data_IF_952300022433
#
_entry.id   IF_952300022433
#
_cell.length_a   1.000
_cell.length_b   1.000
_cell.length_c   1.000
_cell.angle_alpha   90.00
_cell.angle_beta   90.00
_cell.angle_gamma   90.00
#
_symmetry.space_group_name_H-M   'P 1'
#
loop_
_entity.id
_entity.type
_entity.pdbx_description
1 polymer ?
#
# COMPACT_ATOMS: atom_id res chain seq x y z
N UNK A 1 24.84 -20.12 50.10
CA UNK A 1 24.21 -21.27 48.66
C UNK A 1 22.71 -20.52 48.67
N UNK A 2 23.13 -20.00 47.67
CA UNK A 2 21.92 -18.80 47.43
C UNK A 2 20.75 -19.42 46.24
N UNK A 3 19.60 -19.85 46.69
CA UNK A 3 18.56 -19.94 45.86
C UNK A 3 17.62 -18.74 45.68
N UNK A 4 18.55 -17.21 45.02
CA UNK A 4 17.55 -16.26 44.85
C UNK A 4 18.07 -16.08 43.40
N UNK A 5 17.71 -16.50 42.31
CA UNK A 5 17.65 -15.70 40.74
C UNK A 5 16.91 -16.41 39.96
N UNK A 6 16.19 -17.35 40.18
CA UNK A 6 15.31 -17.76 38.67
C UNK A 6 13.56 -17.49 38.18
N UNK A 7 13.04 -15.77 39.32
CA UNK A 7 11.98 -15.91 39.31
C UNK A 7 11.55 -14.55 38.36
N UNK A 8 12.68 -13.91 37.27
CA UNK A 8 12.54 -12.38 36.70
C UNK A 8 12.76 -12.42 35.53
N UNK A 9 12.00 -12.90 34.65
CA UNK A 9 12.34 -12.55 33.43
C UNK A 9 11.07 -12.85 32.78
N UNK A 10 9.95 -12.24 32.98
CA UNK A 10 9.22 -12.54 32.95
C UNK A 10 8.84 -10.71 32.07
N UNK A 11 10.20 -10.99 30.68
CA UNK A 11 10.05 -9.59 29.95
C UNK A 11 8.39 -9.46 29.44
N UNK A 12 7.86 -8.37 30.00
CA UNK A 12 6.33 -7.38 30.08
C UNK A 12 7.33 -6.80 28.27
N UNK A 13 6.57 -7.89 27.12
CA UNK A 13 6.74 -7.05 26.20
C UNK A 13 5.32 -5.61 25.57
N UNK A 14 6.26 -4.55 25.67
CA UNK A 14 5.22 -3.64 25.70
C UNK A 14 4.02 -4.37 24.53
N UNK A 15 3.06 -3.87 25.36
CA UNK A 15 1.82 -4.21 23.91
C UNK A 15 1.74 -3.05 23.19
N UNK A 16 1.99 -3.34 21.83
CA UNK A 16 2.36 -2.54 20.80
C UNK A 16 0.96 -2.20 20.71
N UNK A 17 0.54 -1.06 20.98
CA UNK A 17 -0.67 -0.29 20.84
C UNK A 17 -1.57 -1.27 19.16
N UNK A 18 -2.50 -1.61 19.47
CA UNK A 18 -2.87 -1.92 17.72
C UNK A 18 -2.72 -0.94 17.15
N UNK A 19 -3.10 0.29 16.96
CA UNK A 19 -2.46 1.69 16.32
C UNK A 19 -1.32 0.96 16.11
N UNK A 20 0.00 0.92 16.40
CA UNK A 20 1.26 1.09 15.80
C UNK A 20 1.43 -0.56 14.82
N UNK A 21 0.30 -1.08 14.87
CA UNK A 21 0.68 -2.82 14.02
C UNK A 21 -0.30 -2.23 12.75
N UNK A 22 -1.68 -1.50 12.75
CA UNK A 22 -2.15 -0.76 11.40
C UNK A 22 -2.27 0.39 10.96
N UNK A 23 -1.35 1.57 11.26
CA UNK A 23 -0.61 2.67 10.83
C UNK A 23 0.18 2.58 10.01
N UNK A 24 0.75 1.51 9.43
CA UNK A 24 1.56 1.25 8.48
C UNK A 24 0.75 0.98 7.38
N UNK A 25 -0.49 -0.02 7.50
CA UNK A 25 -0.51 -0.64 6.60
C UNK A 25 -2.03 0.36 5.80
N UNK A 26 -2.70 1.65 7.17
CA UNK A 26 -3.74 2.65 6.60
C UNK A 26 -2.60 3.37 5.97
N UNK A 27 -1.16 3.66 6.17
CA UNK A 27 -0.45 4.54 5.36
C UNK A 27 0.07 4.31 4.31
N UNK A 28 0.27 2.91 3.75
CA UNK A 28 0.28 2.14 2.08
C UNK A 28 -0.45 2.38 1.36
N UNK A 29 -2.21 2.32 2.28
CA UNK A 29 -3.37 2.39 1.74
C UNK A 29 -3.74 3.92 1.23
N UNK A 30 -3.08 4.76 1.45
CA UNK A 30 -3.86 6.23 1.69
C UNK A 30 -2.74 6.86 0.62
N UNK A 31 -1.34 6.17 1.09
CA UNK A 31 -0.04 6.63 0.42
C UNK A 31 -0.49 6.65 -0.74
N UNK A 32 -0.81 5.48 -1.84
CA UNK A 32 -0.49 4.61 -3.08
C UNK A 32 -1.38 5.26 -4.00
N UNK A 33 -2.77 5.48 -3.72
CA UNK A 33 -3.49 6.44 -4.27
C UNK A 33 -3.28 8.09 -4.62
N UNK A 34 -2.70 8.52 -3.27
CA UNK A 34 -2.11 9.99 -3.49
C UNK A 34 -1.05 10.21 -4.68
N UNK A 35 -0.08 9.18 -4.50
CA UNK A 35 1.17 8.96 -5.63
C UNK A 35 0.65 9.06 -7.14
N UNK A 36 -0.49 7.99 -7.42
CA UNK A 36 -0.98 7.38 -8.29
C UNK A 36 -1.68 8.24 -9.20
N UNK A 37 -2.61 9.26 -8.74
CA UNK A 37 -3.63 10.16 -9.47
C UNK A 37 -3.38 11.90 -8.84
N UNK A 38 -2.90 12.00 -7.63
CA UNK A 38 -3.05 13.37 -7.12
C UNK A 38 -1.79 13.85 -6.91
N UNK A 39 -0.60 13.07 -7.29
CA UNK A 39 0.48 13.84 -7.50
C UNK A 39 1.00 13.65 -9.25
N UNK A 40 0.22 14.06 -10.05
CA UNK A 40 0.43 14.15 -11.19
C UNK A 40 -0.71 15.50 -11.63
N UNK A 41 -1.52 15.14 -10.54
CA UNK A 41 -2.38 16.62 -11.11
C UNK A 41 -3.34 17.08 -11.98
N UNK A 42 -2.89 16.28 -12.73
CA UNK A 42 -3.91 15.81 -14.83
C UNK A 42 -5.39 16.09 -14.45
N UNK A 43 -6.28 15.92 -12.89
CA UNK A 43 -7.46 15.95 -12.83
C UNK A 43 -7.60 16.93 -12.34
N UNK A 44 -8.83 17.89 -12.70
CA UNK A 44 -9.63 19.14 -12.25
C UNK A 44 -9.89 19.09 -11.04
N UNK A 45 -10.01 17.57 -10.37
CA UNK A 45 -10.28 16.91 -9.02
C UNK A 45 -9.71 18.09 -8.12
N UNK A 46 -8.44 17.98 -8.38
CA UNK A 46 -7.10 18.70 -7.60
C UNK A 46 -6.90 19.72 -6.28
N UNK A 47 -8.13 20.54 -6.78
CA UNK A 47 -8.75 21.30 -5.97
C UNK A 47 -9.34 21.79 -5.47
N UNK A 48 -10.67 20.56 -5.09
CA UNK A 48 -11.21 19.93 -4.54
C UNK A 48 -11.63 19.25 -2.95
N UNK A 49 -11.37 19.47 -2.00
CA UNK A 49 -10.66 18.47 -0.99
C UNK A 49 -12.07 17.49 -0.62
N UNK A 50 -13.85 17.82 -1.16
CA UNK A 50 -14.46 16.55 -1.36
C UNK A 50 -14.73 15.76 -2.19
N UNK A 51 -14.06 16.27 -3.32
CA UNK A 51 -14.01 15.32 -4.64
C UNK A 51 -12.87 14.30 -4.35
N UNK A 52 -11.82 14.74 -3.88
CA UNK A 52 -10.60 13.65 -3.38
C UNK A 52 -10.49 12.61 -2.49
N UNK A 53 -11.72 13.17 -1.64
CA UNK A 53 -12.27 12.22 -0.19
C UNK A 53 -12.40 11.28 -1.45
N UNK A 54 -13.83 12.00 -1.93
CA UNK A 54 -14.69 11.01 -3.09
C UNK A 54 -14.48 9.90 -3.92
N UNK A 55 -13.03 10.39 -4.38
CA UNK A 55 -12.11 9.68 -5.53
C UNK A 55 -11.65 8.44 -4.68
N UNK A 56 -10.95 8.99 -2.97
CA UNK A 56 -10.04 7.81 -2.47
C UNK A 56 -11.22 6.54 -2.24
N UNK A 57 -12.35 6.44 -2.16
CA UNK A 57 -13.15 5.57 -2.08
C UNK A 57 -13.07 4.36 -3.50
N UNK A 58 -12.89 5.02 -4.63
CA UNK A 58 -12.42 4.46 -5.76
C UNK A 58 -11.68 4.11 -5.82
N UNK A 59 -10.18 5.03 -6.16
CA UNK A 59 -8.78 4.80 -5.51
C UNK A 59 -8.11 4.10 -4.96
N UNK A 60 -8.94 4.23 -3.33
CA UNK A 60 -8.06 3.68 -2.00
C UNK A 60 -8.20 2.03 -2.25
N UNK A 61 -9.28 1.43 -2.76
CA UNK A 61 -9.51 -0.50 -3.64
C UNK A 61 -8.35 -0.06 -4.41
N UNK A 62 -8.55 0.62 -5.26
CA UNK A 62 -7.38 -0.01 -7.24
C UNK A 62 -5.96 0.63 -6.54
N UNK A 63 -5.67 0.97 -5.81
CA UNK A 63 -4.39 1.24 -5.69
C UNK A 63 -3.94 0.71 -4.49
N UNK A 64 -3.81 1.46 -3.40
CA UNK A 64 -4.06 1.07 -1.73
C UNK A 64 -4.52 -0.46 -1.78
N UNK A 65 -5.26 -1.03 -2.53
CA UNK A 65 -5.52 -2.51 -1.92
C UNK A 65 -4.72 -3.42 -2.32
N UNK A 66 -3.75 -3.39 -3.69
CA UNK A 66 -2.97 -3.73 -4.55
C UNK A 66 -1.73 -3.29 -3.54
N UNK A 67 -1.25 -2.47 -3.45
CA UNK A 67 -0.58 -2.16 -2.47
C UNK A 67 -0.09 -2.68 -1.09
N UNK A 68 -1.38 -3.10 -0.63
CA UNK A 68 -1.59 -3.77 0.76
C UNK A 68 -1.43 -4.97 0.67
N UNK A 69 -1.76 -5.67 -0.38
CA UNK A 69 -1.56 -6.68 -1.34
C UNK A 69 -0.04 -7.76 -0.96
N UNK A 70 0.77 -6.74 -2.00
CA UNK A 70 2.19 -6.84 -2.17
C UNK A 70 2.55 -6.62 -0.67
N UNK A 71 2.79 -5.69 -0.08
CA UNK A 71 3.40 -5.14 1.12
C UNK A 71 3.10 -6.44 2.38
N UNK A 72 2.05 -7.44 2.26
CA UNK A 72 1.48 -8.41 3.07
C UNK A 72 1.92 -9.57 2.27
N UNK A 73 2.31 -10.17 1.49
CA UNK A 73 2.95 -11.44 0.58
C UNK A 73 4.17 -11.18 0.98
N UNK A 74 4.74 -9.76 0.20
CA UNK A 74 6.15 -10.23 0.84
C UNK A 74 6.75 -10.27 2.76
N UNK A 75 5.44 -9.55 3.44
CA UNK A 75 5.98 -10.03 4.85
C UNK A 75 5.53 -11.24 5.46
N UNK A 76 4.46 -12.03 4.56
CA UNK A 76 3.93 -13.33 5.08
C UNK A 76 4.66 -14.30 4.55
N UNK A 77 5.71 -14.02 3.49
CA UNK A 77 6.73 -14.68 2.37
C UNK A 77 8.35 -14.54 3.11
N UNK A 78 8.41 -13.53 4.47
CA UNK A 78 9.53 -13.26 4.55
C UNK A 78 11.03 -12.86 3.51
N UNK A 79 10.23 -12.16 2.67
CA UNK A 79 10.99 -11.56 1.77
C UNK A 79 11.35 -10.18 2.27
N UNK A 80 12.28 -9.61 1.21
CA UNK A 80 12.39 -8.05 1.65
C UNK A 80 11.98 -7.11 0.13
N UNK A 81 12.88 -5.80 0.11
CA UNK A 81 12.34 -5.00 -1.06
C UNK A 81 12.65 -5.46 -2.30
N UNK A 82 13.42 -6.05 -2.94
CA UNK A 82 13.42 -7.28 -4.39
C UNK A 82 11.56 -7.37 -4.43
N UNK A 83 11.26 -8.54 -3.37
CA UNK A 83 9.90 -8.68 -4.04
C UNK A 83 8.61 -7.40 -4.23
N UNK A 84 9.15 -6.83 -3.66
CA UNK A 84 7.96 -5.58 -3.47
C UNK A 84 8.40 -4.73 -4.77
N UNK A 85 9.41 -4.35 -5.39
CA UNK A 85 9.39 -3.82 -6.69
C UNK A 85 9.38 -4.84 -7.49
N UNK A 86 9.54 -6.17 -7.74
CA UNK A 86 8.85 -6.63 -9.22
C UNK A 86 7.44 -6.90 -9.15
N UNK A 87 6.94 -6.86 -7.19
CA UNK A 87 5.18 -7.29 -8.02
C UNK A 87 4.80 -5.59 -7.79
N UNK A 88 5.29 -4.73 -7.80
CA UNK A 88 4.64 -3.62 -7.44
C UNK A 88 5.17 -3.44 -9.46
N UNK A 89 6.19 -3.63 -10.09
CA UNK A 89 6.43 -3.56 -11.34
C UNK A 89 5.25 -4.24 -12.08
N UNK A 90 5.08 -5.98 -11.67
CA UNK A 90 4.24 -6.73 -12.58
C UNK A 90 3.18 -6.03 -11.98
N UNK A 91 2.04 -5.52 -11.10
CA UNK A 91 0.94 -4.73 -11.07
C UNK A 91 0.58 -3.53 -11.87
N UNK A 92 2.34 -2.82 -12.30
CA UNK A 92 1.96 -1.76 -12.88
C UNK A 92 1.86 -2.06 -14.69
N UNK A 93 2.53 -2.85 -14.65
CA UNK A 93 2.43 -3.57 -16.22
C UNK A 93 1.22 -4.28 -16.45
N UNK A 94 0.31 -4.56 -15.66
CA UNK A 94 -0.91 -5.55 -16.14
C UNK A 94 -1.95 -4.31 -15.69
N UNK A 95 -2.00 -3.42 -14.88
CA UNK A 95 -2.83 -2.27 -14.85
C UNK A 95 -3.13 -1.71 -16.48
N UNK A 96 -1.82 -0.85 -16.33
CA UNK A 96 -1.39 0.36 -17.61
C UNK A 96 -1.78 -0.72 -19.00
N UNK A 97 -1.11 -1.98 -18.70
CA UNK A 97 -1.24 -2.95 -20.27
C UNK A 97 -2.72 -3.33 -20.77
N UNK A 98 -3.11 -4.20 -19.55
CA UNK A 98 -4.34 -5.22 -19.64
C UNK A 98 -5.49 -4.38 -19.00
N UNK A 99 -5.84 -3.52 -18.22
CA UNK A 99 -6.59 -3.06 -17.65
C UNK A 99 -6.91 -1.56 -18.15
N UNK A 100 -5.99 -0.63 -18.64
CA UNK A 100 -6.27 0.27 -19.30
C UNK A 100 -5.96 -0.11 -20.96
N UNK A 101 -5.47 -0.90 -21.69
CA UNK A 101 -5.23 -1.33 -22.51
C UNK A 101 -4.41 -0.56 -23.34
N UNK A 102 -3.48 -0.19 -22.77
CA UNK A 102 -2.48 1.09 -23.19
C UNK A 102 -1.68 0.23 -24.53
N UNK A 103 -1.13 -0.76 -23.95
CA UNK A 103 -0.45 -1.58 -24.88
C UNK A 103 -0.52 -2.34 -26.32
N UNK A 104 -2.27 -2.74 -25.68
CA UNK A 104 -2.69 -3.69 -26.98
C UNK A 104 -4.00 -2.96 -27.63
N UNK A 105 -4.25 -1.40 -27.25
CA UNK A 105 -5.45 -1.14 -28.39
C UNK A 105 -5.03 0.74 -28.86
N UNK A 106 -4.39 0.24 -29.75
CA UNK A 106 -4.42 1.66 -30.61
C UNK A 106 -4.88 2.91 -30.50
N UNK A 107 -6.11 2.64 -30.24
CA UNK A 107 -6.66 3.97 -29.99
C UNK A 107 -7.22 4.26 -28.25
N UNK A 108 -5.85 3.61 -27.83
CA UNK A 108 -5.84 4.08 -26.12
C UNK A 108 -6.04 5.55 -26.24
N UNK A 109 -4.82 6.56 -26.93
CA UNK A 109 -4.96 7.73 -26.51
C UNK A 109 -5.73 8.74 -27.84
N UNK A 110 -6.71 8.33 -27.51
CA UNK A 110 -7.46 8.85 -29.14
C UNK A 110 -8.62 9.60 -28.18
N UNK A 111 -8.72 9.61 -27.07
CA UNK A 111 -9.82 10.44 -26.07
C UNK A 111 -9.29 11.45 -25.55
#
# INVERSE_FOLDING_TARGET
>A
MDTITTHQRLRSQPQQSWLRRIAPALGVFFLAPLFAEYLIGYDTSTGNPGELLFGLLIFGPLYGGPALLIREVTRRADRGWPTIILLAIGFGVIQAGLIDHSIFNPAYRDI
#
